data_IF_556887763250
#
_entry.id   IF_556887763250
#
_cell.length_a   1.000
_cell.length_b   1.000
_cell.length_c   1.000
_cell.angle_alpha   90.00
_cell.angle_beta   90.00
_cell.angle_gamma   90.00
#
_symmetry.space_group_name_H-M   'P 1'
#
loop_
_entity.id
_entity.type
_entity.pdbx_description
1 polymer ?
#
# COMPACT_ATOMS: atom_id res chain seq x y z
N UNK A 1 -29.56 -10.06 -33.62
CA UNK A 1 -29.74 -9.26 -32.14
C UNK A 1 -29.32 -10.24 -31.26
N UNK A 2 -29.39 -8.96 -30.15
CA UNK A 2 -29.37 -9.68 -28.60
C UNK A 2 -28.29 -10.41 -27.83
N UNK A 3 -26.91 -9.21 -27.99
CA UNK A 3 -26.17 -9.88 -26.83
C UNK A 3 -26.92 -9.66 -25.41
N UNK A 4 -26.88 -11.00 -24.35
CA UNK A 4 -27.72 -10.97 -23.28
C UNK A 4 -26.51 -10.13 -22.22
N UNK A 5 -26.61 -9.31 -22.15
CA UNK A 5 -25.31 -8.40 -20.65
C UNK A 5 -25.96 -9.32 -19.90
N UNK A 6 -24.68 -9.78 -19.42
CA UNK A 6 -24.89 -10.41 -18.11
C UNK A 6 -24.68 -9.21 -16.68
N UNK A 7 -25.91 -9.35 -16.39
CA UNK A 7 -26.58 -8.36 -15.18
C UNK A 7 -24.97 -8.56 -13.88
N UNK A 8 -24.21 -7.54 -13.84
CA UNK A 8 -23.45 -7.90 -12.79
C UNK A 8 -23.85 -7.63 -11.53
N UNK A 9 -23.97 -9.05 -11.16
CA UNK A 9 -24.50 -8.67 -9.44
C UNK A 9 -23.94 -8.32 -8.50
N UNK A 10 -23.70 -6.96 -8.10
CA UNK A 10 -23.01 -6.23 -6.98
C UNK A 10 -23.29 -7.06 -5.76
N UNK A 11 -22.30 -7.54 -5.25
CA UNK A 11 -22.20 -8.40 -3.80
C UNK A 11 -21.77 -6.85 -3.14
N UNK A 12 -22.24 -7.34 -1.92
CA UNK A 12 -22.31 -6.48 -0.79
C UNK A 12 -20.74 -6.57 -0.24
N UNK A 13 -19.82 -5.25 0.59
CA UNK A 13 -18.59 -5.42 0.81
C UNK A 13 -18.13 -6.69 1.78
N UNK A 14 -19.31 -6.72 3.06
CA UNK A 14 -19.56 -7.40 3.82
C UNK A 14 -19.44 -9.09 3.44
N UNK A 15 -19.86 -9.60 2.01
CA UNK A 15 -19.79 -10.74 1.45
C UNK A 15 -18.36 -11.27 0.96
N UNK A 16 -17.52 -10.33 0.94
CA UNK A 16 -15.99 -10.14 -0.04
C UNK A 16 -15.19 -10.36 1.21
N UNK A 17 -14.76 -11.51 1.18
CA UNK A 17 -13.39 -12.18 1.91
C UNK A 17 -12.04 -11.51 1.68
N UNK A 18 -12.28 -10.73 0.80
CA UNK A 18 -10.63 -9.91 0.96
C UNK A 18 -11.08 -8.50 1.25
N UNK A 19 -12.31 -7.45 1.85
CA UNK A 19 -12.63 -6.57 2.46
C UNK A 19 -12.69 -6.70 4.09
N UNK A 20 -13.11 -8.16 4.27
CA UNK A 20 -12.82 -8.88 5.80
C UNK A 20 -11.60 -9.17 6.42
N UNK A 21 -10.62 -9.70 5.63
CA UNK A 21 -9.52 -9.79 6.36
C UNK A 21 -8.31 -9.38 7.20
N UNK A 22 -8.43 -9.63 8.72
CA UNK A 22 -7.64 -9.47 9.72
C UNK A 22 -6.19 -9.77 8.96
N UNK A 23 -5.20 -9.33 9.90
CA UNK A 23 -3.94 -9.61 9.22
C UNK A 23 -3.24 -9.07 8.34
N UNK A 24 -3.14 -8.33 7.50
CA UNK A 24 -3.26 -7.94 6.18
C UNK A 24 -1.80 -7.72 6.27
N UNK A 25 -0.67 -8.43 5.51
CA UNK A 25 0.54 -8.15 5.12
C UNK A 25 0.45 -7.99 3.14
N UNK A 26 1.61 -6.72 2.94
CA UNK A 26 2.16 -6.37 1.33
C UNK A 26 3.37 -7.05 1.37
N UNK A 27 3.42 -7.57 0.22
CA UNK A 27 5.25 -8.40 -0.56
C UNK A 27 5.56 -8.05 -1.51
N UNK A 28 6.71 -7.03 -1.43
CA UNK A 28 7.56 -6.96 -2.66
C UNK A 28 8.59 -7.01 -2.99
N UNK A 29 9.36 -6.75 -3.87
CA UNK A 29 10.63 -7.83 -4.30
C UNK A 29 10.70 -9.14 -4.22
N UNK A 30 9.89 -9.91 -4.79
CA UNK A 30 9.50 -11.18 -4.76
C UNK A 30 9.42 -11.92 -3.34
N UNK A 31 8.42 -11.32 -2.62
CA UNK A 31 8.56 -11.46 -1.19
C UNK A 31 10.02 -11.50 -0.29
N UNK A 32 10.89 -10.52 -0.43
CA UNK A 32 11.73 -10.14 -0.28
C UNK A 32 11.81 -9.49 1.24
N UNK A 33 10.44 -8.61 0.88
CA UNK A 33 9.89 -7.21 1.69
C UNK A 33 8.88 -7.70 2.07
N UNK A 34 8.01 -7.68 3.30
CA UNK A 34 6.66 -7.95 4.15
C UNK A 34 6.41 -6.81 4.70
N UNK A 35 5.59 -6.25 4.99
CA UNK A 35 5.11 -4.98 5.53
C UNK A 35 3.87 -5.81 5.93
N UNK A 36 3.33 -5.04 7.80
CA UNK A 36 2.42 -5.14 8.37
C UNK A 36 1.68 -4.07 8.10
N UNK A 37 0.39 -4.19 7.46
CA UNK A 37 -0.55 -3.10 7.02
C UNK A 37 -1.35 -2.82 8.58
N UNK A 38 -1.87 -3.68 8.81
CA UNK A 38 -2.43 -3.16 10.39
C UNK A 38 -1.74 -2.15 11.09
N UNK A 39 -0.13 -2.57 11.52
CA UNK A 39 0.63 -1.64 12.18
C UNK A 39 0.16 -0.05 11.31
N UNK A 40 1.11 -0.40 9.84
CA UNK A 40 0.92 1.17 9.31
C UNK A 40 -0.21 1.50 8.91
N UNK A 41 -1.38 1.11 9.19
CA UNK A 41 -2.92 1.87 10.00
C UNK A 41 -3.15 2.19 10.83
N UNK A 42 -2.36 1.77 12.00
CA UNK A 42 -2.41 2.25 13.05
C UNK A 42 -1.89 3.56 13.78
N UNK A 43 -0.54 3.63 12.51
CA UNK A 43 0.73 4.84 12.90
C UNK A 43 0.17 6.65 12.07
N UNK A 44 -0.99 5.88 10.95
CA UNK A 44 -1.35 6.82 9.86
C UNK A 44 -2.85 7.49 10.48
N UNK A 45 -3.10 6.81 12.01
CA UNK A 45 -4.30 7.30 12.54
C UNK A 45 -4.49 8.30 13.50
N UNK A 46 -3.29 8.79 13.71
CA UNK A 46 -3.10 10.04 14.17
C UNK A 46 -3.65 11.34 13.92
N UNK A 47 -4.13 11.18 13.24
CA UNK A 47 -4.76 12.62 12.50
C UNK A 47 -4.35 13.64 11.56
N UNK A 48 -3.27 12.59 10.95
CA UNK A 48 -2.29 13.35 10.01
C UNK A 48 -3.03 13.91 8.96
N UNK A 49 -2.49 14.97 8.00
CA UNK A 49 -3.04 15.06 6.40
C UNK A 49 -2.27 14.34 5.59
N UNK A 50 -3.44 13.44 4.55
CA UNK A 50 -2.94 12.76 3.63
C UNK A 50 -2.55 14.12 2.51
N UNK A 51 -1.65 13.03 1.36
CA UNK A 51 -0.79 14.38 0.15
C UNK A 51 -1.69 13.86 -0.51
N UNK A 52 -1.80 14.45 -1.47
CA UNK A 52 -1.83 13.74 -2.86
C UNK A 52 -0.74 13.13 -3.90
N UNK A 53 -1.34 11.61 -4.58
CA UNK A 53 0.33 11.32 -5.06
C UNK A 53 0.02 11.14 -6.30
N UNK A 54 1.16 11.47 -6.90
CA UNK A 54 1.03 12.29 -8.65
C UNK A 54 0.52 11.04 -9.53
N UNK A 55 -0.27 11.31 -10.46
CA UNK A 55 -1.05 10.28 -11.15
C UNK A 55 0.22 9.29 -11.90
N UNK A 56 1.26 9.60 -12.18
CA UNK A 56 2.49 8.70 -12.79
C UNK A 56 3.02 7.80 -11.53
N UNK A 57 3.31 7.96 -10.20
CA UNK A 57 3.62 7.25 -9.14
C UNK A 57 1.98 6.24 -9.13
N UNK A 58 0.86 6.37 -9.01
CA UNK A 58 -0.44 5.67 -8.92
C UNK A 58 -0.13 5.11 -9.94
N UNK A 59 0.07 5.07 -11.45
CA UNK A 59 0.55 4.04 -12.62
C UNK A 59 1.22 3.30 -12.00
N UNK A 60 2.53 3.57 -11.66
CA UNK A 60 3.42 3.04 -11.41
C UNK A 60 3.47 1.73 -10.21
N UNK A 61 2.92 2.48 -9.22
CA UNK A 61 2.14 1.35 -7.76
C UNK A 61 1.21 0.48 -8.46
N UNK A 62 0.22 0.71 -9.32
CA UNK A 62 -1.07 -0.46 -9.77
C UNK A 62 -0.37 -1.31 -10.54
N UNK A 63 0.65 -0.75 -11.94
CA UNK A 63 0.80 -1.58 -12.60
C UNK A 63 1.84 -2.79 -12.03
N UNK A 64 2.33 -3.01 -11.34
CA UNK A 64 3.17 -3.80 -10.66
C UNK A 64 2.31 -4.60 -9.68
N UNK A 65 1.33 -4.95 -9.49
CA UNK A 65 0.47 -5.65 -8.47
C UNK A 65 -0.64 -6.25 -9.13
N UNK A 66 -1.09 -7.62 -8.58
CA UNK A 66 -2.64 -8.07 -8.69
C UNK A 66 -3.56 -7.63 -8.62
N UNK A 67 -4.50 -6.84 -9.82
CA UNK A 67 -5.66 -5.78 -9.41
C UNK A 67 -6.65 -7.22 -9.73
N UNK A 68 -7.77 -7.07 -8.35
CA UNK A 68 -8.52 -8.18 -9.03
C UNK A 68 -10.16 -6.74 -8.96
N UNK A 69 -10.10 -7.08 -10.85
CA UNK A 69 -11.15 -6.23 -11.24
C UNK A 69 -12.84 -6.09 -10.43
N UNK A 70 -12.35 -7.55 -10.13
CA UNK A 70 -14.09 -7.52 -9.41
C UNK A 70 -14.32 -7.08 -8.21
N UNK A 71 -13.06 -6.78 -7.18
CA UNK A 71 -13.35 -6.14 -6.21
C UNK A 71 -13.15 -4.17 -6.39
N UNK A 72 -13.05 -3.61 -7.49
CA UNK A 72 -13.09 -2.66 -7.41
C UNK A 72 -14.49 -2.07 -7.25
N UNK A 73 -15.50 -2.24 -7.62
CA UNK A 73 -16.36 -1.91 -7.77
C UNK A 73 -16.86 -1.66 -5.79
N UNK A 74 -16.39 -2.06 -4.80
CA UNK A 74 -16.38 -2.00 -3.39
C UNK A 74 -15.20 -1.56 -3.17
N UNK A 75 -14.50 -0.83 -3.39
CA UNK A 75 -13.36 -0.25 -2.60
C UNK A 75 -13.84 1.19 -2.72
N UNK A 76 -13.80 1.70 -1.54
CA UNK A 76 -14.19 3.44 -1.45
C UNK A 76 -13.13 4.46 -1.66
N UNK A 77 -12.60 4.97 -2.91
CA UNK A 77 -11.71 5.44 -3.29
C UNK A 77 -10.89 6.73 -2.52
N UNK A 78 -12.39 6.82 -1.28
CA UNK A 78 -12.03 8.12 -0.42
C UNK A 78 -11.25 7.89 0.50
N UNK A 79 -10.97 6.71 0.86
CA UNK A 79 -9.88 6.65 1.86
C UNK A 79 -8.45 5.98 1.38
N UNK A 80 -7.51 7.05 2.26
CA UNK A 80 -6.76 7.13 1.56
C UNK A 80 -5.21 5.72 1.56
N UNK A 81 -4.62 5.69 0.72
CA UNK A 81 -3.34 4.75 0.70
C UNK A 81 -2.56 4.93 1.79
N UNK A 82 -1.22 3.70 1.96
CA UNK A 82 -0.12 4.51 2.76
C UNK A 82 1.00 4.18 1.96
N UNK A 83 2.35 4.79 1.85
CA UNK A 83 3.76 5.26 1.27
C UNK A 83 4.35 5.04 2.69
N UNK A 84 5.27 3.58 2.26
CA UNK A 84 6.41 3.40 3.19
C UNK A 84 7.70 3.80 2.50
N UNK A 85 8.90 3.94 3.27
CA UNK A 85 10.40 4.02 3.14
C UNK A 85 10.64 2.89 2.98
N UNK A 86 11.13 2.31 1.49
CA UNK A 86 11.97 1.00 1.49
C UNK A 86 13.49 1.42 1.01
N UNK A 87 14.27 0.90 1.54
CA UNK A 87 15.58 0.50 1.31
C UNK A 87 16.31 -0.83 0.63
N UNK A 88 16.95 -0.93 -0.26
CA UNK A 88 17.78 -2.05 -0.50
C UNK A 88 18.98 -1.87 -1.39
N UNK A 89 19.86 -2.81 -1.16
CA UNK A 89 20.84 -2.45 -1.71
C UNK A 89 21.23 -2.90 -3.38
N UNK A 90 21.80 -2.01 -3.97
CA UNK A 90 22.67 -1.72 -5.30
C UNK A 90 23.30 -3.37 -5.05
N UNK A 91 23.46 -3.16 -6.31
CA UNK A 91 24.85 -3.82 -6.88
C UNK A 91 26.49 -3.40 -6.51
N UNK A 92 26.55 -2.33 -6.13
CA UNK A 92 27.50 -1.73 -5.85
C UNK A 92 27.84 -1.45 -4.56
N UNK A 93 26.77 -1.72 -3.66
CA UNK A 93 26.50 -1.78 -2.25
C UNK A 93 26.04 -0.77 -1.55
N UNK A 94 25.94 0.12 -2.06
CA UNK A 94 25.01 1.37 -2.08
C UNK A 94 23.61 1.15 -1.64
N UNK A 95 22.99 1.91 -0.74
CA UNK A 95 21.91 1.66 -0.30
C UNK A 95 20.66 2.96 -1.21
N UNK A 96 19.81 2.21 -1.49
CA UNK A 96 18.91 2.47 -2.79
C UNK A 96 17.77 3.09 -1.59
N UNK A 97 17.48 4.55 -1.47
CA UNK A 97 16.44 4.92 -0.78
C UNK A 97 15.35 4.91 -2.02
N UNK A 98 13.79 4.43 -1.52
CA UNK A 98 12.63 4.15 -2.65
C UNK A 98 11.51 4.45 -1.59
N UNK A 99 10.57 5.06 -1.88
CA UNK A 99 9.00 4.82 -1.69
C UNK A 99 7.69 4.03 -2.36
N UNK A 100 7.15 3.46 -1.77
CA UNK A 100 6.43 2.46 -1.77
C UNK A 100 5.19 2.56 -1.58
N UNK A 101 4.04 2.38 -2.44
CA UNK A 101 2.47 2.28 -1.91
C UNK A 101 2.26 0.48 -1.45
N UNK A 102 2.08 0.81 0.09
CA UNK A 102 2.17 -0.43 0.59
C UNK A 102 0.31 -0.99 0.99
N UNK A 103 -0.20 0.14 1.09
CA UNK A 103 -1.81 -0.19 0.78
C UNK A 103 -2.49 0.76 0.21
N UNK A 104 -3.59 0.19 0.10
CA UNK A 104 -4.22 1.23 -1.31
C UNK A 104 -4.34 0.42 -2.45
N UNK A 105 -3.72 -0.32 -3.12
CA UNK A 105 -3.58 -0.81 -4.42
C UNK A 105 -4.91 -0.50 -5.06
N UNK A 106 -5.80 -1.25 -4.80
CA UNK A 106 -7.13 -1.07 -5.36
C UNK A 106 -7.76 -0.01 -5.50
N UNK A 107 -7.68 0.59 -4.93
CA UNK A 107 -8.43 2.17 -4.19
C UNK A 107 -7.73 3.31 -5.40
N UNK A 108 -6.27 3.07 -5.63
CA UNK A 108 -5.60 3.55 -6.19
C UNK A 108 -5.85 3.31 -7.74
N UNK A 109 -6.43 2.03 -8.11
CA UNK A 109 -6.73 1.46 -9.76
C UNK A 109 -7.78 2.18 -9.85
N UNK A 110 -8.51 2.07 -8.89
CA UNK A 110 -10.47 2.93 -9.65
C UNK A 110 -9.85 4.22 -8.95
N UNK A 111 -9.49 4.91 -8.59
CA UNK A 111 -9.03 6.55 -8.82
C UNK A 111 -8.84 6.82 -10.28
N UNK A 112 -7.52 5.66 -10.72
CA UNK A 112 -6.73 5.68 -11.94
C UNK A 112 -8.23 5.63 -13.36
N UNK A 113 -9.10 4.60 -12.91
CA UNK A 113 -10.38 4.03 -13.88
C UNK A 113 -10.81 5.44 -14.12
N UNK A 114 -11.32 6.06 -12.79
CA UNK A 114 -12.55 7.05 -12.45
C UNK A 114 -11.89 8.56 -13.04
N UNK A 115 -10.55 8.71 -13.29
CA UNK A 115 -9.64 9.96 -13.22
C UNK A 115 -10.05 10.96 -12.58
N UNK A 116 -10.36 9.75 -10.73
CA UNK A 116 -10.05 11.18 -9.72
C UNK A 116 -8.85 10.93 -8.78
N UNK A 117 -8.36 12.19 -8.49
CA UNK A 117 -7.02 11.87 -7.29
C UNK A 117 -7.21 11.16 -6.40
N UNK A 118 -5.98 10.28 -6.38
CA UNK A 118 -5.43 9.85 -5.32
C UNK A 118 -5.24 10.23 -4.08
N UNK A 119 -5.10 9.99 -2.78
CA UNK A 119 -4.66 10.35 -1.54
C UNK A 119 -3.56 8.99 -0.68
N UNK A 120 -2.65 9.71 -0.03
CA UNK A 120 -2.41 8.89 1.02
C UNK A 120 -1.41 9.71 2.16
N UNK A 121 -1.32 8.63 2.77
CA UNK A 121 -0.30 9.08 3.96
C UNK A 121 1.05 8.26 3.72
N UNK A 122 1.97 9.68 4.05
CA UNK A 122 3.32 8.88 4.09
C UNK A 122 3.73 8.99 5.43
N UNK A 123 4.46 7.06 5.72
CA UNK A 123 5.18 7.50 7.23
C UNK A 123 6.08 7.59 6.98
N UNK A 124 6.97 7.65 8.49
CA UNK A 124 8.35 8.12 8.51
C UNK A 124 8.75 7.35 8.39
N UNK A 125 10.42 7.16 8.35
CA UNK A 125 11.50 6.29 7.64
C UNK A 125 11.50 5.67 9.09
N UNK A 126 11.54 5.64 10.72
CA UNK A 126 11.09 5.14 11.87
C UNK A 126 9.98 4.37 11.89
N UNK A 127 8.47 4.44 11.48
CA UNK A 127 7.41 3.88 11.05
C UNK A 127 7.48 2.88 10.17
N UNK A 128 8.21 3.48 8.88
CA UNK A 128 8.71 2.10 7.34
C UNK A 128 9.56 1.03 7.98
N UNK A 129 10.06 1.48 9.07
CA UNK A 129 11.17 -0.02 9.61
C UNK A 129 10.30 -0.84 10.44
N UNK A 130 9.38 0.31 11.38
CA UNK A 130 8.67 -0.35 12.31
C UNK A 130 7.57 -1.61 11.54
N UNK A 131 7.14 -1.19 10.51
CA UNK A 131 6.31 -1.83 9.83
C UNK A 131 6.84 -2.99 8.92
N UNK A 132 7.71 -3.11 8.72
CA UNK A 132 8.76 -4.03 8.21
C UNK A 132 8.55 -5.57 9.17
N UNK A 133 7.78 -6.18 8.58
CA UNK A 133 8.26 -7.94 9.09
C UNK A 133 9.31 -8.76 8.84
N UNK A 134 9.81 -8.70 7.38
CA UNK A 134 10.96 -9.03 6.54
C UNK A 134 11.26 -7.62 5.98
N UNK A 135 12.55 -8.01 5.51
CA UNK A 135 13.45 -7.45 4.59
C UNK A 135 15.27 -7.98 4.78
N UNK A 136 16.04 -8.19 3.57
CA UNK A 136 16.96 -8.79 3.30
C UNK A 136 17.97 -7.89 4.88
N UNK A 137 19.04 -8.79 4.56
CA UNK A 137 20.32 -8.25 5.31
C UNK A 137 20.53 -6.58 4.56
N UNK A 138 20.63 -6.03 5.70
CA UNK A 138 21.71 -4.83 4.81
C UNK A 138 20.64 -3.55 4.42
N UNK A 139 19.04 -4.17 4.19
CA UNK A 139 17.96 -3.21 3.90
C UNK A 139 17.66 -2.15 5.21
N UNK A 140 18.80 -1.80 6.10
CA UNK A 140 18.16 -0.74 6.90
C UNK A 140 19.49 0.16 7.01
N UNK A 141 19.07 1.31 6.75
CA UNK A 141 20.12 2.36 7.04
C UNK A 141 20.67 2.59 8.48
N UNK A 142 22.02 2.26 8.16
CA UNK A 142 22.82 3.15 9.70
C UNK A 142 22.04 3.90 10.95
N UNK A 143 21.75 4.74 10.28
CA UNK A 143 21.01 5.96 11.27
C UNK A 143 19.95 5.27 11.51
N UNK A 144 18.91 4.37 11.40
CA UNK A 144 17.97 4.02 11.45
C UNK A 144 18.18 1.93 12.27
N UNK A 145 19.03 1.92 12.49
CA UNK A 145 19.89 0.70 13.36
C UNK A 145 19.40 1.20 14.68
N UNK A 146 18.90 0.08 15.28
CA UNK A 146 17.94 0.22 16.73
C UNK A 146 17.10 1.56 16.69
N UNK A 147 16.72 2.36 16.02
CA UNK A 147 15.43 2.90 16.08
C UNK A 147 14.47 2.60 16.95
N UNK A 148 14.25 3.35 17.88
CA UNK A 148 12.92 3.16 19.19
C UNK A 148 11.28 3.16 17.98
N UNK A 149 10.93 1.49 17.98
CA UNK A 149 9.70 2.21 17.59
C UNK A 149 8.96 3.01 17.76
N UNK A 150 7.82 3.55 17.17
CA UNK A 150 7.09 4.75 17.72
C UNK A 150 5.88 4.05 18.72
N UNK A 151 5.74 4.68 19.33
CA UNK A 151 4.71 4.29 20.52
C UNK A 151 3.64 4.55 20.06
N UNK A 152 2.23 3.50 19.93
CA UNK A 152 1.31 3.81 19.20
C UNK A 152 0.08 3.93 20.56
N UNK A 153 -0.30 5.25 21.31
CA UNK A 153 -1.13 5.76 21.97
C UNK A 153 -2.29 5.18 21.74
#
# INVERSE_FOLDING_TARGET
>A
MGHKKKKNKQRKSEECSRCTREGEAFYCFKKNYVFDIDMARAFVSDGRESIELEPEDVNYSVDRVEINEGHLAHVDPSIPGIVAHLYYPAEDGTLVHAHRLIDGHHRASRCRQDKMPFYVYVLSEEESIATLIRSPKGSTPEHLVGAKVPVLD
#
